data_IF_207086107361
#
_entry.id   IF_207086107361
#
_cell.length_a   1.000
_cell.length_b   1.000
_cell.length_c   1.000
_cell.angle_alpha   90.00
_cell.angle_beta   90.00
_cell.angle_gamma   90.00
#
_symmetry.space_group_name_H-M   'P 1'
#
loop_
_entity.id
_entity.type
_entity.pdbx_description
1 polymer ?
#
# COMPACT_ATOMS: atom_id res chain seq x y z
N UNK A 1 -1.28 -19.43 -9.67
CA UNK A 1 -1.27 -18.39 -9.68
C UNK A 1 -1.51 -17.21 -10.36
N UNK A 2 -2.26 -16.27 -9.94
CA UNK A 2 -2.58 -15.06 -11.38
C UNK A 2 -0.77 -14.67 -12.00
N UNK A 3 -0.75 -14.54 -12.73
CA UNK A 3 0.37 -14.17 -13.56
C UNK A 3 0.61 -12.71 -12.97
N UNK A 4 -0.64 -11.94 -13.14
CA UNK A 4 -0.64 -10.39 -12.85
C UNK A 4 0.47 -9.81 -11.35
N UNK A 5 -0.05 -10.97 -10.93
CA UNK A 5 0.20 -10.91 -9.05
C UNK A 5 1.53 -11.32 -8.96
N UNK A 6 2.12 -12.32 -9.20
CA UNK A 6 3.36 -12.68 -9.50
C UNK A 6 4.45 -11.67 -10.20
N UNK A 7 4.35 -11.32 -11.01
CA UNK A 7 4.71 -10.25 -11.17
C UNK A 7 5.01 -8.79 -11.10
N UNK A 8 3.92 -8.60 -10.16
CA UNK A 8 4.26 -7.51 -9.61
C UNK A 8 4.99 -7.56 -7.96
N UNK A 9 4.95 -8.70 -7.45
CA UNK A 9 5.43 -8.98 -6.14
C UNK A 9 6.93 -9.41 -6.89
N UNK A 10 7.69 -9.43 -7.73
CA UNK A 10 8.80 -9.51 -8.67
C UNK A 10 8.95 -8.63 -8.37
N UNK A 11 8.69 -7.31 -9.37
CA UNK A 11 9.26 -6.03 -9.53
C UNK A 11 9.18 -5.12 -8.14
N UNK A 12 8.21 -4.99 -7.13
CA UNK A 12 8.12 -4.30 -5.89
C UNK A 12 9.35 -5.29 -5.15
N UNK A 13 10.00 -6.50 -5.45
CA UNK A 13 10.98 -6.61 -4.38
C UNK A 13 10.85 -7.93 -3.59
N UNK A 14 9.39 -7.93 -3.19
CA UNK A 14 8.86 -8.89 -2.58
C UNK A 14 9.39 -10.81 -2.51
N UNK A 15 10.14 -10.88 -2.25
CA UNK A 15 10.40 -12.45 -1.71
C UNK A 15 9.93 -13.25 -1.90
N UNK A 16 8.70 -13.48 -0.28
CA UNK A 16 7.86 -14.24 -0.52
C UNK A 16 6.19 -14.61 -1.54
N UNK A 17 6.07 -15.17 -1.72
CA UNK A 17 4.45 -15.84 -2.12
C UNK A 17 3.80 -15.47 -1.52
N UNK A 18 2.58 -14.72 -2.41
CA UNK A 18 1.59 -14.51 -1.26
C UNK A 18 0.55 -15.58 -0.53
N UNK A 19 0.20 -15.28 0.61
CA UNK A 19 -0.79 -16.40 1.19
C UNK A 19 -2.27 -15.89 0.64
N UNK A 20 -2.97 -17.32 0.63
CA UNK A 20 -4.59 -17.77 0.17
C UNK A 20 -5.11 -16.26 0.25
N UNK A 21 -5.44 -15.91 1.56
CA UNK A 21 -6.70 -14.90 1.96
C UNK A 21 -6.09 -13.39 1.48
N UNK A 22 -4.36 -13.06 1.41
CA UNK A 22 -4.08 -12.27 0.65
C UNK A 22 -4.33 -11.97 -1.02
N UNK A 23 -4.47 -13.19 -1.73
CA UNK A 23 -4.39 -13.03 -3.24
C UNK A 23 -5.85 -12.93 -3.49
N UNK A 24 -7.13 -13.84 -2.53
CA UNK A 24 -7.97 -13.54 -2.54
C UNK A 24 -8.70 -11.84 -2.31
N UNK A 25 -7.93 -11.33 -1.35
CA UNK A 25 -8.52 -9.93 -0.83
C UNK A 25 -7.79 -9.01 -2.50
N UNK A 26 -6.96 -9.59 -2.98
CA UNK A 26 -6.34 -8.66 -3.84
C UNK A 26 -7.14 -8.91 -4.74
N UNK A 27 -7.81 -9.80 -5.41
CA UNK A 27 -7.93 -10.23 -6.64
C UNK A 27 -9.72 -9.55 -6.59
N UNK A 28 -10.79 -9.11 -5.53
CA UNK A 28 -11.62 -8.47 -4.96
C UNK A 28 -11.66 -7.28 -5.12
N UNK A 29 -9.71 -6.51 -4.82
CA UNK A 29 -9.82 -5.00 -5.24
C UNK A 29 -9.45 -4.58 -6.70
N UNK A 30 -8.41 -5.69 -6.93
CA UNK A 30 -8.42 -5.57 -8.86
C UNK A 30 -9.85 -6.05 -9.70
N UNK A 31 -10.66 -6.71 -8.83
CA UNK A 31 -12.38 -6.75 -9.60
C UNK A 31 -13.20 -5.38 -9.21
N UNK A 32 -12.65 -4.22 -8.51
CA UNK A 32 -13.17 -3.19 -8.26
C UNK A 32 -14.31 -3.21 -6.78
N UNK A 33 -14.42 -4.37 -6.31
CA UNK A 33 -15.25 -4.96 -5.30
C UNK A 33 -14.43 -4.38 -3.55
N UNK A 34 -15.42 -3.81 -2.81
CA UNK A 34 -14.98 -3.35 -1.50
C UNK A 34 -14.93 -4.50 -0.34
N UNK A 35 -13.81 -4.90 0.16
CA UNK A 35 -13.35 -5.77 1.47
C UNK A 35 -13.62 -5.43 2.21
N UNK A 36 -13.96 -6.49 3.32
CA UNK A 36 -13.44 -6.24 4.76
C UNK A 36 -12.43 -7.65 5.22
N UNK A 37 -11.35 -7.11 5.29
CA UNK A 37 -10.24 -8.40 5.51
C UNK A 37 -10.29 -8.71 7.07
N UNK A 38 -10.86 -9.88 7.18
CA UNK A 38 -10.21 -10.35 8.59
C UNK A 38 -9.33 -11.09 8.81
N UNK A 39 -8.15 -10.82 9.03
CA UNK A 39 -7.05 -12.02 8.99
C UNK A 39 -5.97 -11.66 10.48
N UNK A 40 -5.44 -12.78 10.76
CA UNK A 40 -4.98 -12.92 11.84
C UNK A 40 -3.80 -11.45 12.15
N UNK A 41 -3.16 -11.04 13.41
CA UNK A 41 -1.88 -10.30 13.67
C UNK A 41 -0.80 -11.25 12.83
N UNK A 42 -0.12 -10.69 12.68
CA UNK A 42 1.45 -10.81 11.78
C UNK A 42 0.85 -11.75 10.68
N UNK A 43 -0.64 -12.09 10.18
CA UNK A 43 -0.58 -12.58 8.77
C UNK A 43 -0.18 -11.64 7.72
N UNK A 44 0.33 -10.54 7.62
CA UNK A 44 0.76 -9.79 6.50
C UNK A 44 -0.33 -8.84 5.53
N UNK A 45 -1.44 -7.86 6.50
CA UNK A 45 -1.97 -7.56 6.14
C UNK A 45 -2.08 -6.57 5.40
N UNK A 46 -1.04 -5.96 5.61
CA UNK A 46 0.04 -4.55 5.04
C UNK A 46 0.27 -5.02 3.62
N UNK A 47 0.66 -6.40 3.22
CA UNK A 47 0.61 -6.79 1.82
C UNK A 47 -0.03 -6.60 0.95
N UNK A 48 -1.34 -6.66 1.54
CA UNK A 48 -2.42 -6.09 0.48
C UNK A 48 -2.96 -4.67 0.00
N UNK A 49 -2.93 -3.68 0.91
CA UNK A 49 -2.24 -2.34 0.09
C UNK A 49 -1.10 -1.54 -0.14
N UNK A 50 0.25 -2.43 0.05
CA UNK A 50 1.17 -2.65 -0.56
C UNK A 50 1.00 -2.78 -1.77
N UNK A 51 0.63 -4.04 -2.20
CA UNK A 51 0.78 -4.95 -3.38
C UNK A 51 -0.16 -3.97 -4.76
N UNK A 52 -1.86 -3.78 -3.73
CA UNK A 52 -2.83 -2.77 -4.77
C UNK A 52 -2.49 -2.09 -5.45
N UNK A 53 -1.68 -0.90 -5.56
CA UNK A 53 -1.52 -0.16 -6.01
C UNK A 53 -0.97 -0.07 -7.42
N UNK A 54 0.22 -1.02 -7.07
CA UNK A 54 1.15 -1.78 -8.67
C UNK A 54 0.19 -2.72 -9.22
N UNK A 55 -0.68 -3.44 -8.77
CA UNK A 55 -1.30 -4.49 -9.19
C UNK A 55 -2.81 -3.41 -10.18
N UNK A 56 -3.23 -2.80 -9.66
CA UNK A 56 -3.89 -2.12 -10.18
C UNK A 56 -3.46 -1.18 -11.81
N UNK A 57 -2.28 -0.11 -11.50
CA UNK A 57 -2.03 0.43 -12.74
C UNK A 57 -1.73 -0.51 -13.52
N UNK A 58 -1.16 -1.82 -13.34
CA UNK A 58 -0.34 -2.95 -14.55
C UNK A 58 -2.11 -3.20 -14.88
N UNK A 59 -2.89 -3.95 -13.96
CA UNK A 59 -4.25 -4.74 -14.91
C UNK A 59 -4.71 -3.18 -15.43
N UNK A 60 -4.84 -2.07 -15.32
CA UNK A 60 -5.54 -0.92 -16.00
C UNK A 60 -5.05 -0.48 -16.46
N UNK A 61 -3.42 -0.53 -17.08
CA UNK A 61 -2.78 0.33 -17.32
C UNK A 61 -2.79 1.88 -17.01
N UNK A 62 -2.31 2.26 -16.42
CA UNK A 62 -2.91 3.64 -15.49
C UNK A 62 -1.42 4.08 -15.23
N UNK A 63 -1.26 5.37 -15.57
CA UNK A 63 -0.24 6.77 -15.18
C UNK A 63 0.35 6.21 -14.40
N UNK A 64 -0.60 6.65 -13.18
CA UNK A 64 -0.48 6.61 -11.93
C UNK A 64 -1.33 6.23 -11.00
N UNK A 65 -1.16 5.02 -9.87
CA UNK A 65 -1.65 4.38 -8.83
C UNK A 65 -1.56 5.02 -7.48
N UNK A 66 -2.17 5.09 -6.71
CA UNK A 66 -2.12 5.16 -5.17
C UNK A 66 -2.94 4.85 -4.39
N UNK A 67 -2.40 4.09 -2.89
CA UNK A 67 -2.99 3.83 -2.16
C UNK A 67 -3.02 4.84 -0.98
N UNK A 68 -4.35 5.02 -0.27
CA UNK A 68 -4.48 5.79 0.70
C UNK A 68 -5.15 5.05 2.03
N UNK A 69 -3.73 4.98 3.03
CA UNK A 69 -3.63 3.98 4.66
C UNK A 69 -4.06 4.79 5.19
N UNK A 70 -5.51 4.90 5.38
CA UNK A 70 -6.03 5.70 7.22
C UNK A 70 -6.03 4.73 8.23
N UNK A 71 -4.75 4.86 9.42
CA UNK A 71 -4.40 4.15 10.39
C UNK A 71 -4.46 5.45 11.88
N UNK A 72 -4.91 4.76 12.76
CA UNK A 72 -4.99 5.81 14.10
C UNK A 72 -3.37 6.22 14.90
N UNK A 73 -2.46 5.21 14.13
CA UNK A 73 -1.49 5.19 14.83
C UNK A 73 -0.23 5.54 14.42
N UNK A 74 0.41 6.64 14.56
CA UNK A 74 1.59 6.85 14.01
C UNK A 74 2.82 6.43 14.33
N UNK A 75 2.76 5.31 14.97
CA UNK A 75 4.62 4.42 15.43
C UNK A 75 4.19 3.40 14.65
N UNK A 76 2.96 2.91 13.60
CA UNK A 76 2.85 2.13 12.82
C UNK A 76 3.49 2.38 11.47
N UNK A 77 2.47 3.44 11.32
CA UNK A 77 3.08 4.41 9.82
C UNK A 77 4.75 4.48 9.63
N UNK A 78 5.35 4.67 10.65
CA UNK A 78 6.51 5.14 10.40
C UNK A 78 7.49 3.94 10.07
N UNK A 79 7.42 2.69 11.13
CA UNK A 79 8.00 1.27 10.79
C UNK A 79 7.72 0.56 8.88
N UNK A 80 6.21 1.02 8.72
CA UNK A 80 6.00 0.61 6.97
C UNK A 80 6.70 1.54 6.38
N UNK A 81 6.81 2.82 6.46
CA UNK A 81 7.75 3.76 5.40
C UNK A 81 8.49 3.31 5.03
N UNK A 82 9.44 3.23 6.54
CA UNK A 82 10.69 3.07 6.54
C UNK A 82 11.13 1.49 5.80
N UNK A 83 10.28 0.74 5.82
CA UNK A 83 10.97 -0.70 5.25
C UNK A 83 10.33 -0.46 3.74
N UNK A 84 9.24 0.62 3.27
CA UNK A 84 8.62 0.53 2.11
C UNK A 84 10.01 1.26 1.51
N UNK A 85 10.58 2.04 1.99
CA UNK A 85 11.66 2.97 1.65
C UNK A 85 12.66 2.39 1.46
N UNK A 86 13.24 1.54 2.27
CA UNK A 86 14.56 -0.09 2.06
C UNK A 86 14.07 -0.41 0.75
N UNK A 87 13.05 -0.76 0.38
CA UNK A 87 12.60 -1.54 -0.61
C UNK A 87 12.52 -0.84 -2.24
N UNK A 88 12.73 0.54 -1.51
CA UNK A 88 12.71 1.55 -3.07
C UNK A 88 11.22 2.09 -3.72
N UNK A 89 10.01 1.67 -2.94
CA UNK A 89 9.04 1.74 -2.82
C UNK A 89 8.75 3.61 -2.51
N UNK A 90 8.47 4.16 -3.28
CA UNK A 90 7.90 5.62 -2.90
C UNK A 90 6.54 5.38 -1.85
N UNK A 91 7.11 6.15 -0.47
CA UNK A 91 5.74 6.23 0.45
C UNK A 91 5.99 7.87 1.01
N UNK A 92 5.05 7.73 1.79
CA UNK A 92 4.61 9.29 2.11
C UNK A 92 3.72 9.14 3.51
N UNK A 93 4.05 10.08 4.73
CA UNK A 93 2.57 9.97 5.45
C UNK A 93 2.38 11.82 5.73
N UNK A 94 1.24 11.96 5.53
CA UNK A 94 0.77 12.65 6.55
C UNK A 94 0.22 13.23 7.74
N UNK A 95 0.81 14.31 8.59
CA UNK A 95 0.21 14.14 10.05
C UNK A 95 -0.19 15.87 9.88
N UNK A 96 -1.23 15.98 10.88
CA UNK A 96 -1.68 17.32 11.30
C UNK A 96 -0.67 18.45 11.41
N UNK A 97 0.44 18.13 12.16
CA UNK A 97 1.58 18.96 12.47
C UNK A 97 2.06 19.42 10.76
N UNK A 98 2.25 18.42 9.78
CA UNK A 98 2.63 18.95 8.31
C UNK A 98 2.99 20.02 8.11
N UNK A 99 3.38 20.57 7.81
CA UNK A 99 3.69 21.94 7.10
C UNK A 99 3.23 21.93 5.62
N UNK A 100 2.40 22.75 5.11
CA UNK A 100 1.54 22.53 3.75
C UNK A 100 2.35 22.65 2.44
N UNK A 101 3.85 23.13 2.37
CA UNK A 101 4.72 22.95 1.39
C UNK A 101 5.63 22.29 1.35
N UNK A 102 6.10 21.67 2.31
CA UNK A 102 6.94 20.43 1.81
C UNK A 102 6.15 19.18 1.86
N UNK A 103 4.81 18.88 2.09
CA UNK A 103 3.67 17.34 1.65
C UNK A 103 3.66 17.75 0.42
N UNK A 104 3.11 18.61 -0.76
CA UNK A 104 2.82 19.00 -1.94
C UNK A 104 4.16 17.96 -3.01
N UNK A 105 5.40 18.37 -2.62
CA UNK A 105 6.65 17.66 -3.38
C UNK A 105 6.28 15.95 -3.68
N UNK A 106 6.09 15.53 -2.33
CA UNK A 106 6.63 14.35 -1.67
C UNK A 106 5.21 13.60 -1.85
N UNK A 107 3.82 14.04 -2.19
CA UNK A 107 2.61 13.63 -2.44
C UNK A 107 3.09 13.37 -4.39
N UNK A 108 3.68 14.21 -4.98
CA UNK A 108 3.09 14.08 -6.55
C UNK A 108 4.57 12.56 -6.74
N UNK A 109 5.05 12.17 -6.17
CA UNK A 109 6.11 10.62 -5.98
C UNK A 109 5.37 9.78 -5.80
N UNK A 110 4.81 9.84 -4.45
CA UNK A 110 4.20 8.60 -3.63
C UNK A 110 3.46 7.55 -4.59
N UNK A 111 3.92 6.53 -4.52
CA UNK A 111 2.89 5.38 -5.19
C UNK A 111 1.92 4.63 -3.42
N UNK A 112 1.95 4.57 -2.56
CA UNK A 112 2.04 4.43 -1.44
C UNK A 112 1.82 5.91 -0.54
N UNK A 113 0.40 5.92 0.39
CA UNK A 113 0.38 7.12 1.28
C UNK A 113 -0.45 6.56 2.09
N UNK A 114 0.34 7.34 3.67
CA UNK A 114 -0.76 6.69 4.25
C UNK A 114 -0.61 7.99 4.85
N UNK A 115 -1.90 7.97 5.83
CA UNK A 115 -2.40 9.38 6.25
C UNK A 115 -3.12 9.11 7.68
N UNK A 116 -2.38 9.62 8.67
CA UNK A 116 -2.74 9.22 10.80
C UNK A 116 -3.93 10.45 10.54
N UNK A 117 -5.46 10.37 11.31
CA UNK A 117 -6.08 10.71 11.67
C UNK A 117 -6.19 10.84 13.01
N UNK A 118 -4.77 11.40 13.45
CA UNK A 118 -5.19 11.99 14.97
C UNK A 118 -5.86 13.09 15.51
N UNK A 119 -7.59 13.06 15.62
CA UNK A 119 -7.89 13.30 16.16
C UNK A 119 -9.96 12.71 15.78
N UNK A 120 -10.17 12.20 16.83
CA UNK A 120 -11.26 11.61 17.57
C UNK A 120 -11.23 11.93 18.85
#
# INVERSE_FOLDING_TARGET
MDPLLTKVCIEIGFSKPLKECQKECLMHVLNRHDIMAILPTGYGKSLIFQVAPFALKEKFKLTCSVCLILTPLNSIMMDQINALSKQGISACWLDYNCQSGKTAKVLLRAKVMSMCLEKI
#
